data_IF_543739425632
#
_entry.id   IF_543739425632
#
_cell.length_a   1.000
_cell.length_b   1.000
_cell.length_c   1.000
_cell.angle_alpha   90.00
_cell.angle_beta   90.00
_cell.angle_gamma   90.00
#
_symmetry.space_group_name_H-M   'P 1'
#
loop_
_entity.id
_entity.type
_entity.pdbx_description
1 polymer ?
#
# COMPACT_ATOMS: atom_id res chain seq x y z
N UNK A 1 13.04 18.18 5.64
CA UNK A 1 12.96 16.65 5.98
C UNK A 1 12.55 16.13 4.94
N UNK A 2 11.05 15.90 5.00
CA UNK A 2 10.57 15.05 4.50
C UNK A 2 10.63 14.86 3.15
N UNK A 3 11.50 16.36 2.36
CA UNK A 3 11.65 16.24 0.88
C UNK A 3 13.02 15.98 0.92
N UNK A 4 13.93 15.74 1.91
CA UNK A 4 15.14 14.69 1.46
C UNK A 4 14.80 13.33 1.81
N UNK A 5 14.56 13.33 2.65
CA UNK A 5 14.18 11.69 2.67
C UNK A 5 13.59 10.88 2.20
N UNK A 6 12.77 11.60 0.62
CA UNK A 6 12.01 11.21 -0.20
C UNK A 6 13.07 11.10 -1.68
N UNK A 7 13.78 11.96 -1.43
CA UNK A 7 14.68 12.41 -2.34
C UNK A 7 15.76 11.40 -2.76
N UNK A 8 16.44 11.01 -1.38
CA UNK A 8 17.07 9.93 -1.06
C UNK A 8 16.85 8.24 -0.76
N UNK A 9 15.25 8.19 -1.02
CA UNK A 9 15.03 7.09 -1.42
C UNK A 9 14.61 6.71 -3.05
N UNK A 10 14.17 7.67 -3.34
CA UNK A 10 14.19 7.81 -5.02
C UNK A 10 16.02 7.23 -5.49
N UNK A 11 16.79 8.01 -4.61
CA UNK A 11 18.28 8.08 -6.04
C UNK A 11 18.47 6.53 -5.06
N UNK A 12 18.39 5.74 -4.30
CA UNK A 12 18.77 4.87 -4.28
C UNK A 12 17.94 3.75 -4.97
N UNK A 13 16.46 3.61 -5.07
CA UNK A 13 16.10 2.96 -5.74
C UNK A 13 16.75 3.02 -7.39
N UNK A 14 17.67 4.04 -7.85
CA UNK A 14 18.41 3.99 -8.88
C UNK A 14 19.68 3.67 -9.12
N UNK A 15 20.30 3.19 -7.81
CA UNK A 15 21.77 2.85 -8.23
C UNK A 15 21.87 1.95 -7.25
N UNK A 16 21.33 1.09 -6.17
CA UNK A 16 21.59 0.46 -4.97
C UNK A 16 20.54 -0.75 -4.97
N UNK A 17 20.35 -1.72 -4.11
CA UNK A 17 19.82 -3.09 -3.92
C UNK A 17 18.23 -2.31 -3.35
N UNK A 18 16.82 -2.94 -4.12
CA UNK A 18 15.98 -2.53 -2.93
C UNK A 18 15.77 -2.79 -1.20
N UNK A 19 16.95 -3.51 -0.92
CA UNK A 19 17.22 -3.87 0.34
C UNK A 19 17.56 -2.78 1.39
N UNK A 20 18.22 -2.06 0.45
CA UNK A 20 19.22 -0.93 0.97
C UNK A 20 18.39 0.30 1.13
N UNK A 21 17.39 0.43 -0.16
CA UNK A 21 16.59 1.62 0.30
C UNK A 21 15.52 1.53 1.09
N UNK A 22 15.37 0.32 2.22
CA UNK A 22 13.99 0.08 2.98
C UNK A 22 14.79 0.67 4.20
N UNK A 23 16.13 0.86 4.46
CA UNK A 23 17.45 1.21 5.40
C UNK A 23 16.66 2.68 5.90
N UNK A 24 16.24 2.81 6.65
CA UNK A 24 15.99 4.68 7.75
C UNK A 24 17.86 4.70 7.37
N UNK A 25 17.89 5.99 7.43
CA UNK A 25 19.01 6.82 7.41
C UNK A 25 19.36 6.67 9.17
N UNK A 26 20.52 6.74 9.74
CA UNK A 26 21.10 6.89 10.95
C UNK A 26 20.72 8.51 11.19
N UNK A 27 20.44 8.99 12.36
CA UNK A 27 19.75 10.09 12.92
C UNK A 27 18.43 10.24 12.80
N UNK A 28 17.77 9.51 11.84
CA UNK A 28 16.10 9.91 11.37
C UNK A 28 15.17 9.50 12.25
N UNK A 29 13.83 10.30 12.49
CA UNK A 29 13.09 9.66 13.03
C UNK A 29 12.36 8.36 12.21
N UNK A 30 12.12 7.41 13.01
CA UNK A 30 11.06 6.03 12.64
C UNK A 30 9.89 6.46 12.23
N UNK A 31 8.72 7.21 12.69
CA UNK A 31 7.50 7.54 12.26
C UNK A 31 7.77 8.25 10.70
N UNK A 32 8.46 9.42 11.09
CA UNK A 32 8.69 10.34 9.57
C UNK A 32 9.35 9.31 8.90
N UNK A 33 10.17 8.38 8.40
CA UNK A 33 10.73 7.76 7.65
C UNK A 33 9.48 6.82 7.23
N UNK A 34 8.46 5.73 7.98
CA UNK A 34 7.10 5.17 7.70
C UNK A 34 6.37 6.13 6.92
N UNK A 35 6.08 7.43 7.68
CA UNK A 35 5.28 8.23 6.90
C UNK A 35 5.48 8.72 6.04
N UNK A 36 6.73 9.04 5.51
CA UNK A 36 7.12 9.03 3.97
C UNK A 36 6.75 7.88 3.06
N UNK A 37 7.17 6.95 3.72
CA UNK A 37 7.22 5.61 2.45
C UNK A 37 5.79 5.09 2.44
N UNK A 38 4.64 5.30 3.45
CA UNK A 38 3.33 5.20 3.44
C UNK A 38 2.93 6.07 2.00
N UNK A 39 2.96 7.49 2.13
CA UNK A 39 2.81 8.26 1.13
C UNK A 39 3.26 8.01 -0.18
N UNK A 40 4.35 7.37 -0.52
CA UNK A 40 5.06 7.53 -1.54
C UNK A 40 4.53 5.88 -2.48
N UNK A 41 3.94 5.10 -1.15
CA UNK A 41 3.38 3.68 -1.52
C UNK A 41 2.08 4.03 -2.13
N UNK A 42 1.10 4.98 -1.33
CA UNK A 42 0.05 5.59 -1.62
C UNK A 42 -0.20 5.47 -3.06
N UNK A 43 0.45 6.58 -3.06
CA UNK A 43 0.72 6.99 -4.68
C UNK A 43 0.97 5.99 -5.75
N UNK A 44 1.77 4.93 -5.70
CA UNK A 44 2.18 3.85 -6.60
C UNK A 44 0.91 3.36 -6.73
N UNK A 45 0.33 2.81 -5.64
CA UNK A 45 -0.93 2.03 -5.70
C UNK A 45 -2.21 2.51 -6.49
N UNK A 46 -1.76 3.99 -6.18
CA UNK A 46 -2.99 4.49 -6.93
C UNK A 46 -2.94 4.90 -8.27
N UNK A 47 -1.73 5.11 -8.62
CA UNK A 47 -1.34 4.85 -10.19
C UNK A 47 -1.43 3.68 -11.18
N UNK A 48 -1.10 2.54 -10.01
CA UNK A 48 -0.99 1.68 -10.57
C UNK A 48 -2.45 0.94 -10.58
N UNK A 49 -3.05 1.29 -10.16
CA UNK A 49 -4.82 0.63 -9.99
C UNK A 49 -5.67 1.52 -11.18
N UNK A 50 -5.21 3.10 -11.04
CA UNK A 50 -6.09 3.89 -12.30
C UNK A 50 -5.34 3.49 -13.13
N UNK A 51 -4.29 2.74 -13.93
CA UNK A 51 -3.74 2.38 -15.22
C UNK A 51 -4.80 1.40 -15.69
N UNK A 52 -5.70 0.42 -14.70
CA UNK A 52 -6.64 -0.93 -15.22
C UNK A 52 -8.01 -0.62 -14.55
N UNK A 53 -8.55 0.80 -14.06
CA UNK A 53 -9.66 0.90 -13.24
C UNK A 53 -10.76 0.91 -14.51
N UNK A 54 -10.09 1.00 -15.27
CA UNK A 54 -11.51 0.99 -16.85
C UNK A 54 -12.05 -0.77 -16.89
N UNK A 55 -10.82 -2.04 -16.61
CA UNK A 55 -11.32 -3.72 -16.40
C UNK A 55 -11.56 -3.36 -15.11
N UNK A 56 -11.63 -2.59 -14.34
CA UNK A 56 -12.22 -3.19 -12.76
C UNK A 56 -13.33 -2.58 -12.40
N UNK A 57 -14.76 -3.48 -13.08
CA UNK A 57 -15.59 -3.22 -12.83
C UNK A 57 -17.16 -3.96 -12.18
N UNK A 58 -18.13 -3.63 -12.12
CA UNK A 58 -18.54 -4.67 -10.77
C UNK A 58 -19.08 -6.21 -11.81
N UNK A 59 -18.99 -5.84 -13.12
CA UNK A 59 -19.40 -7.49 -13.63
C UNK A 59 -17.72 -8.10 -13.32
N UNK A 60 -17.14 -7.51 -14.12
CA UNK A 60 -15.67 -8.65 -14.10
C UNK A 60 -15.05 -8.64 -12.46
N UNK A 61 -15.44 -8.04 -11.69
CA UNK A 61 -14.50 -7.94 -9.97
C UNK A 61 -16.10 -7.19 -9.16
N UNK A 62 -16.99 -8.61 -9.17
CA UNK A 62 -18.85 -8.23 -8.22
C UNK A 62 -18.66 -8.24 -6.99
N UNK A 63 -17.11 -8.51 -6.38
CA UNK A 63 -16.60 -8.22 -5.26
C UNK A 63 -14.95 -8.35 -5.33
N UNK A 64 -14.73 -7.42 -3.70
CA UNK A 64 -13.04 -7.35 -3.39
C UNK A 64 -12.12 -8.37 -2.93
N UNK A 65 -11.35 -9.60 -4.06
CA UNK A 65 -10.68 -10.41 -3.85
C UNK A 65 -9.19 -10.91 -4.11
N UNK A 66 -8.80 -11.71 -3.60
CA UNK A 66 -7.55 -11.99 -4.78
C UNK A 66 -7.10 -13.22 -4.71
N UNK A 67 -8.33 -13.62 -5.70
CA UNK A 67 -8.57 -15.05 -6.49
C UNK A 67 -9.85 -15.68 -5.50
N UNK A 68 -10.07 -16.87 -5.65
CA UNK A 68 -11.36 -17.21 -5.34
C UNK A 68 -11.55 -17.48 -3.82
N UNK A 69 -10.34 -17.76 -2.92
CA UNK A 69 -9.68 -17.99 -1.50
C UNK A 69 -10.09 -17.07 -0.45
N UNK A 70 -9.77 -15.76 -1.11
CA UNK A 70 -9.93 -14.64 -0.16
C UNK A 70 -10.61 -13.70 -0.79
N UNK A 71 -11.76 -13.22 0.18
CA UNK A 71 -12.57 -12.26 0.12
C UNK A 71 -12.47 -10.89 1.10
N UNK A 72 -12.24 -9.92 0.45
CA UNK A 72 -12.38 -8.65 1.72
C UNK A 72 -13.18 -7.54 1.93
N UNK A 73 -13.78 -7.51 2.89
CA UNK A 73 -14.80 -6.95 3.54
C UNK A 73 -14.51 -5.65 3.50
N UNK A 74 -15.41 -5.01 3.05
CA UNK A 74 -15.18 -3.17 3.60
C UNK A 74 -16.18 -2.91 5.18
N UNK A 75 -15.82 -2.58 6.09
CA UNK A 75 -16.31 -1.58 7.12
C UNK A 75 -15.52 -0.36 7.23
N UNK A 76 -16.74 0.56 7.92
CA UNK A 76 -16.29 2.02 7.99
C UNK A 76 -16.85 2.59 9.38
N UNK A 77 -17.40 3.99 9.88
CA UNK A 77 -17.92 4.06 10.82
C UNK A 77 -19.08 5.38 10.40
N UNK A 78 -19.57 5.18 8.80
CA UNK A 78 -20.36 5.99 8.09
C UNK A 78 -21.02 4.72 7.66
N UNK A 79 -21.08 4.49 6.36
CA UNK A 79 -22.27 4.10 5.48
C UNK A 79 -21.94 2.44 5.35
N UNK A 80 -20.88 2.01 5.79
CA UNK A 80 -20.66 0.52 5.97
C UNK A 80 -20.60 0.11 7.49
N UNK A 81 -21.12 0.25 8.26
CA UNK A 81 -20.97 -0.29 10.45
C UNK A 81 -20.71 -1.46 10.53
N UNK A 82 -21.35 -2.32 9.46
CA UNK A 82 -20.90 -3.75 9.34
C UNK A 82 -19.70 -4.18 8.45
N UNK A 83 -19.14 -5.34 8.70
CA UNK A 83 -18.09 -6.33 7.41
C UNK A 83 -19.56 -6.39 5.90
N UNK A 84 -19.46 -5.54 5.06
CA UNK A 84 -20.06 -5.91 3.93
C UNK A 84 -19.20 -6.30 2.66
N UNK A 85 -19.67 -6.98 1.94
CA UNK A 85 -19.41 -7.51 0.69
C UNK A 85 -19.70 -6.42 -0.31
N UNK A 86 -18.46 -5.60 -1.42
CA UNK A 86 -18.93 -4.21 -2.14
C UNK A 86 -17.95 -4.81 -3.25
N UNK A 87 -18.27 -5.01 -4.34
CA UNK A 87 -17.65 -4.78 -5.95
C UNK A 87 -15.81 -4.08 -5.70
N UNK A 88 -15.19 -4.69 -6.36
CA UNK A 88 -13.61 -3.96 -6.24
C UNK A 88 -13.63 -3.05 -6.43
N UNK A 89 -14.01 -2.47 -7.71
CA UNK A 89 -13.89 -0.94 -8.04
C UNK A 89 -14.46 0.20 -6.67
N UNK A 90 -15.74 -0.33 -6.59
CA UNK A 90 -16.47 0.44 -4.68
C UNK A 90 -15.35 0.34 -4.26
N UNK A 91 -14.71 -0.76 -3.32
CA UNK A 91 -13.47 -1.32 -2.56
C UNK A 91 -12.57 -0.43 -2.56
N UNK A 92 -11.75 0.10 -3.65
CA UNK A 92 -10.39 0.68 -4.16
C UNK A 92 -10.86 1.86 -3.99
N UNK A 93 -12.03 2.45 -4.51
CA UNK A 93 -12.59 4.20 -4.02
C UNK A 93 -12.48 4.20 -2.44
N UNK A 94 -13.30 3.59 -1.98
CA UNK A 94 -13.52 3.46 -0.40
C UNK A 94 -12.03 3.85 0.44
N UNK A 95 -11.38 2.91 -0.04
CA UNK A 95 -9.98 2.47 0.91
C UNK A 95 -9.16 4.09 0.13
N UNK A 96 -9.05 4.30 -1.37
CA UNK A 96 -8.23 6.05 -1.61
C UNK A 96 -8.98 6.66 -0.53
N UNK A 97 -10.03 6.60 -0.36
CA UNK A 97 -10.67 8.01 0.34
C UNK A 97 -10.48 7.93 1.46
N UNK A 98 -10.66 7.11 2.16
CA UNK A 98 -10.23 6.56 3.24
C UNK A 98 -8.39 7.22 3.70
N UNK A 99 -7.83 6.39 2.60
CA UNK A 99 -5.92 6.79 3.21
C UNK A 99 -5.85 8.17 2.83
N UNK A 100 -6.72 8.90 2.07
CA UNK A 100 -6.51 10.07 1.79
C UNK A 100 -6.73 11.12 3.40
N UNK A 101 -7.93 10.64 3.65
CA UNK A 101 -8.39 11.54 5.15
C UNK A 101 -7.66 10.75 6.12
N UNK A 102 -6.70 9.80 6.22
CA UNK A 102 -5.48 9.80 7.32
C UNK A 102 -4.45 10.40 6.97
N UNK A 103 -3.91 10.60 5.73
CA UNK A 103 -2.73 11.18 5.44
C UNK A 103 -3.29 12.63 5.51
N UNK A 104 -4.58 13.37 5.37
CA UNK A 104 -5.17 14.36 5.68
C UNK A 104 -5.23 15.02 6.81
N UNK A 105 -5.08 14.37 8.08
CA UNK A 105 -4.97 14.39 9.10
C UNK A 105 -3.92 14.49 10.19
N UNK A 106 -3.71 15.96 10.62
CA UNK A 106 -2.57 16.34 10.91
C UNK A 106 -2.55 15.71 12.79
N UNK A 107 -3.30 14.71 13.19
CA UNK A 107 -3.04 14.08 14.72
C UNK A 107 -2.42 12.51 14.06
N UNK A 108 -2.57 12.50 12.74
CA UNK A 108 -1.92 10.96 12.54
C UNK A 108 -0.77 11.22 11.58
N UNK A 109 -1.05 12.60 11.01
CA UNK A 109 0.75 12.79 9.71
C UNK A 109 0.41 13.89 10.06
N UNK A 110 1.46 14.08 11.08
CA UNK A 110 2.15 15.68 11.82
C UNK A 110 2.76 16.35 10.95
N UNK A 111 2.33 17.72 10.64
CA UNK A 111 3.22 18.52 9.27
C UNK A 111 3.88 19.29 9.59
N UNK A 112 3.68 19.75 10.91
CA UNK A 112 4.44 20.72 11.82
C UNK A 112 5.93 20.28 12.52
N UNK A 113 6.92 20.82 12.28
CA UNK A 113 8.18 20.43 12.94
C UNK A 113 8.31 20.94 14.30
N UNK A 114 8.52 19.44 15.01
CA UNK A 114 8.34 19.45 16.30
C UNK A 114 7.21 18.79 17.12
N UNK A 115 5.67 18.48 16.25
CA UNK A 115 4.82 17.81 16.94
C UNK A 115 4.52 16.45 16.36
N UNK A 116 4.88 15.51 17.53
CA UNK A 116 5.10 14.20 17.47
C UNK A 116 3.96 13.10 16.98
N UNK A 117 4.31 12.43 16.49
CA UNK A 117 3.24 11.23 15.98
C UNK A 117 2.41 10.41 17.37
N UNK A 118 1.17 10.16 16.74
CA UNK A 118 0.29 9.62 17.83
C UNK A 118 1.52 8.55 18.54
N UNK A 119 1.10 8.06 19.75
CA UNK A 119 1.90 6.84 20.52
C UNK A 119 1.75 5.57 19.89
N UNK A 120 0.52 5.65 18.86
CA UNK A 120 -0.14 4.51 18.59
C UNK A 120 0.04 3.73 16.82
N UNK A 121 1.14 5.20 16.10
CA UNK A 121 1.17 5.36 14.50
C UNK A 121 1.64 4.11 14.42
N UNK A 122 2.66 3.49 14.86
CA UNK A 122 3.78 2.25 14.31
C UNK A 122 2.95 0.74 14.78
N UNK A 123 2.44 0.86 15.72
CA UNK A 123 1.03 -0.71 16.16
C UNK A 123 0.04 -0.71 15.29
N UNK A 124 -0.43 0.79 15.39
CA UNK A 124 -2.05 0.63 14.54
C UNK A 124 -2.46 1.47 13.09
N UNK A 125 -1.67 2.65 13.03
CA UNK A 125 -1.81 3.70 11.93
C UNK A 125 -1.17 3.35 10.64
N UNK A 126 -0.26 3.11 11.16
CA UNK A 126 1.11 2.58 9.86
C UNK A 126 0.32 1.01 9.42
N UNK A 127 0.61 0.41 10.12
CA UNK A 127 0.04 -0.91 9.90
C UNK A 127 -1.34 -1.21 8.95
N UNK A 128 -2.57 -0.48 9.69
CA UNK A 128 -3.85 -0.81 9.30
C UNK A 128 -3.76 -0.10 7.83
N UNK A 129 -3.22 1.05 7.46
CA UNK A 129 -3.49 1.99 5.86
C UNK A 129 -2.83 0.95 5.05
N UNK A 130 -1.04 0.02 5.73
CA UNK A 130 0.05 -0.77 5.00
C UNK A 130 -1.05 -2.00 4.52
N UNK A 131 -1.45 -2.65 5.50
CA UNK A 131 -2.43 -3.80 5.16
C UNK A 131 -3.62 -3.75 4.44
N UNK A 132 -4.19 -2.33 4.14
CA UNK A 132 -5.26 -1.90 3.03
C UNK A 132 -4.77 -1.91 2.15
N UNK A 133 -3.86 -0.67 1.69
CA UNK A 133 -3.09 -1.09 0.51
C UNK A 133 -2.73 -2.57 -0.03
N UNK A 134 -2.20 -3.32 0.73
CA UNK A 134 -1.82 -4.73 0.40
C UNK A 134 -2.93 -5.49 -0.34
N UNK A 135 -4.32 -5.22 -0.31
CA UNK A 135 -4.99 -5.46 -0.98
C UNK A 135 -5.28 -5.43 -1.88
N UNK A 136 -5.03 -4.02 -2.27
CA UNK A 136 -4.76 -3.66 -3.65
C UNK A 136 -4.08 -4.24 -4.55
N UNK A 137 -3.12 -4.76 -3.95
CA UNK A 137 -2.01 -5.17 -4.90
C UNK A 137 -2.17 -6.67 -4.85
N UNK A 138 -2.84 -7.31 -3.78
CA UNK A 138 -3.16 -8.65 -4.24
C UNK A 138 -4.20 -8.83 -5.40
N UNK A 139 -5.35 -8.01 -5.30
CA UNK A 139 -6.37 -7.81 -6.61
C UNK A 139 -5.57 -7.43 -7.61
N UNK A 140 -4.83 -6.77 -7.91
CA UNK A 140 -4.27 -6.33 -9.09
C UNK A 140 -3.49 -7.50 -9.85
N UNK A 141 -2.60 -8.01 -8.69
CA UNK A 141 -2.09 -9.36 -8.94
C UNK A 141 -2.74 -10.58 -9.83
N UNK A 142 -3.86 -10.94 -9.03
CA UNK A 142 -4.83 -12.14 -9.42
C UNK A 142 -5.57 -11.73 -10.26
N UNK A 143 -6.39 -10.77 -10.31
CA UNK A 143 -7.12 -10.03 -11.42
C UNK A 143 -7.21 -9.52 -13.02
N UNK A 144 -6.03 -8.31 -12.53
CA UNK A 144 -5.74 -7.42 -13.28
C UNK A 144 -3.96 -7.27 -14.02
N UNK A 145 -3.08 -8.61 -13.97
CA UNK A 145 -1.37 -8.77 -14.25
C UNK A 145 -1.53 -8.51 -15.91
N UNK A 146 -2.84 -9.10 -16.36
CA UNK A 146 -2.86 -9.80 -17.57
C UNK A 146 -2.84 -8.05 -18.17
N UNK A 147 -3.52 -7.11 -17.82
CA UNK A 147 -4.25 -5.89 -17.91
C UNK A 147 -2.72 -4.77 -18.13
N UNK A 148 -1.90 -5.12 -17.19
CA UNK A 148 -0.80 -4.83 -16.56
C UNK A 148 0.26 -4.62 -17.31
N UNK A 149 0.25 -6.10 -17.73
CA UNK A 149 1.16 -6.20 -19.26
C UNK A 149 0.77 -5.95 -20.21
N UNK A 150 -0.01 -5.59 -20.37
CA UNK A 150 -0.58 -4.73 -21.79
C UNK A 150 -0.30 -3.59 -22.14
N UNK A 151 -0.80 -2.62 -20.75
CA UNK A 151 -0.02 -1.24 -20.90
C UNK A 151 1.46 -0.87 -20.43
N UNK A 152 2.31 -2.30 -20.21
CA UNK A 152 3.73 -2.16 -20.16
C UNK A 152 3.90 -2.17 -18.90
N UNK A 153 2.90 -1.71 -17.70
CA UNK A 153 3.03 -1.50 -16.35
C UNK A 153 3.98 -2.85 -15.23
N UNK A 154 3.67 -3.78 -16.08
CA UNK A 154 4.10 -5.07 -15.47
C UNK A 154 5.31 -4.84 -13.95
N UNK A 155 6.09 -4.36 -14.86
CA UNK A 155 7.93 -4.07 -14.49
C UNK A 155 7.68 -3.58 -13.66
N UNK A 156 6.87 -2.01 -13.51
CA UNK A 156 6.64 -0.93 -12.22
C UNK A 156 5.84 -1.86 -11.45
N UNK A 157 4.64 -2.16 -11.52
CA UNK A 157 4.34 -3.07 -10.41
C UNK A 157 5.20 -3.93 -9.82
N UNK A 158 5.98 -4.84 -9.97
CA UNK A 158 6.73 -5.99 -9.91
C UNK A 158 8.26 -4.69 -8.32
N UNK A 159 8.61 -4.10 -9.21
CA UNK A 159 9.37 -3.46 -8.02
C UNK A 159 9.05 -2.76 -7.64
N UNK A 160 7.71 -1.72 -7.27
CA UNK A 160 7.00 -0.91 -6.40
C UNK A 160 6.73 -2.33 -5.54
N UNK A 161 5.88 -3.60 -6.00
CA UNK A 161 5.20 -4.61 -4.67
C UNK A 161 6.66 -4.92 -3.99
N UNK A 162 7.82 -5.32 -4.81
CA UNK A 162 8.85 -5.76 -4.16
C UNK A 162 9.63 -4.65 -3.48
N UNK A 163 9.40 -3.38 -3.68
CA UNK A 163 9.96 -2.38 -2.15
C UNK A 163 8.80 -2.68 -1.31
N UNK A 164 7.59 -2.59 -1.62
CA UNK A 164 6.60 -2.44 -0.74
C UNK A 164 6.80 -3.53 0.71
N UNK A 165 7.01 -4.82 -0.27
CA UNK A 165 7.01 -6.43 0.55
C UNK A 165 8.13 -6.39 1.65
N UNK A 166 9.76 -5.84 1.18
CA UNK A 166 10.83 -5.32 2.04
C UNK A 166 10.44 -4.60 2.62
N UNK A 167 9.88 -3.40 2.65
CA UNK A 167 9.53 -2.15 3.79
C UNK A 167 8.25 -2.60 5.17
N UNK A 168 7.83 -3.17 4.66
CA UNK A 168 6.32 -3.87 5.34
C UNK A 168 7.32 -5.31 5.96
N UNK A 169 7.84 -6.17 5.61
CA UNK A 169 8.57 -7.39 6.58
C UNK A 169 9.32 -6.30 7.13
N UNK A 170 10.22 -5.26 7.07
CA UNK A 170 11.70 -4.63 7.70
C UNK A 170 10.87 -4.32 9.00
N UNK A 171 10.20 -3.36 9.11
CA UNK A 171 9.37 -2.68 9.92
C UNK A 171 8.33 -3.33 10.50
N UNK A 172 7.82 -4.42 10.33
CA UNK A 172 6.56 -5.19 10.95
C UNK A 172 5.25 -4.54 10.60
N UNK A 173 5.27 -4.23 9.26
CA UNK A 173 3.85 -2.88 9.50
C UNK A 173 2.56 -4.35 8.89
N UNK A 174 3.16 -4.88 8.50
CA UNK A 174 2.22 -6.17 7.79
C UNK A 174 2.19 -7.92 8.54
N UNK A 175 1.03 -8.50 9.29
CA UNK A 175 1.63 -9.42 9.83
C UNK A 175 1.96 -10.66 8.51
N UNK A 176 2.21 -12.10 8.88
CA UNK A 176 2.91 -13.05 7.79
C UNK A 176 1.55 -13.79 6.86
N UNK A 177 0.22 -13.42 7.89
CA UNK A 177 -0.81 -14.22 8.12
C UNK A 177 -1.89 -13.18 6.51
N UNK A 178 -1.10 -11.94 6.41
CA UNK A 178 -1.77 -10.98 5.41
C UNK A 178 -1.27 -11.15 4.20
N UNK A 179 -0.09 -11.64 4.53
CA UNK A 179 0.94 -12.01 2.77
C UNK A 179 0.36 -12.84 2.07
N UNK A 180 -0.58 -14.40 2.74
CA UNK A 180 -0.85 -15.17 1.98
C UNK A 180 -1.70 -15.42 0.86
N UNK A 181 -2.27 -14.07 0.49
CA UNK A 181 -2.89 -14.11 -0.82
C UNK A 181 -1.84 -14.12 -1.75
N UNK A 182 -0.85 -13.41 -1.74
CA UNK A 182 0.11 -12.59 -2.43
C UNK A 182 1.98 -13.55 -2.29
N UNK A 183 1.67 -14.70 -1.46
CA UNK A 183 2.66 -15.73 -1.80
C UNK A 183 3.57 -16.57 -2.30
N UNK A 184 3.13 -16.57 -3.28
CA UNK A 184 3.58 -17.26 -4.64
C UNK A 184 4.60 -16.24 -5.41
N UNK A 185 3.48 -14.95 -5.45
CA UNK A 185 4.58 -13.53 -6.13
C UNK A 185 5.05 -13.10 -5.49
N UNK A 186 5.32 -13.47 -3.59
CA UNK A 186 6.72 -12.99 -2.89
C UNK A 186 8.01 -13.67 -3.33
N UNK A 187 7.39 -15.22 -3.36
CA UNK A 187 8.68 -16.07 -4.00
C UNK A 187 9.27 -16.06 -5.13
N UNK A 188 8.30 -15.41 -6.66
CA UNK A 188 8.72 -15.46 -7.90
C UNK A 188 9.66 -13.73 -7.49
N UNK A 189 9.30 -12.89 -6.91
CA UNK A 189 10.28 -11.65 -6.65
C UNK A 189 11.68 -11.49 -6.34
N UNK A 190 11.84 -12.62 -5.69
CA UNK A 190 12.84 -12.95 -4.66
C UNK A 190 14.42 -13.77 -5.53
#
# INVERSE_FOLDING_TARGET
MQYQLRQYAESTLGKGSLKEAVIKPEGEDLNEWIACHIVDFYNHVNMLYMAVSHHCTDETCPKMSAGEKYTYLWKDNGQYRESSQVPAQLYVKLLMQWVDAQLDDPRLFPVELGQPFPHNFQSEVAPNIMKRMLRVYAHLYWHHYPQMRQVGLATMMNTSFNHFILFVTKYDLVKSEELQPVKDVIKNLA
#
